data_IF_787549668955
#
_entry.id   IF_787549668955
#
_cell.length_a   1.000
_cell.length_b   1.000
_cell.length_c   1.000
_cell.angle_alpha   90.00
_cell.angle_beta   90.00
_cell.angle_gamma   90.00
#
_symmetry.space_group_name_H-M   'P 1'
#
loop_
_entity.id
_entity.type
_entity.pdbx_description
1 polymer ?
#
# COMPACT_ATOMS: atom_id res chain seq x y z
N UNK A 1 -39.95 -14.35 3.96
CA UNK A 1 -39.00 -14.87 2.93
C UNK A 1 -37.99 -13.99 1.99
N UNK A 2 -38.77 -13.25 1.50
CA UNK A 2 -38.30 -12.05 0.23
C UNK A 2 -37.32 -11.06 0.79
N UNK A 3 -37.65 -10.56 2.35
CA UNK A 3 -36.94 -9.48 2.73
C UNK A 3 -35.64 -9.47 3.58
N UNK A 4 -35.37 -10.81 3.83
CA UNK A 4 -34.25 -10.94 4.01
C UNK A 4 -33.17 -11.78 2.87
N UNK A 5 -33.52 -11.71 1.80
CA UNK A 5 -32.81 -12.05 0.16
C UNK A 5 -32.21 -10.69 -0.03
N UNK A 6 -33.63 -9.85 -0.40
CA UNK A 6 -33.12 -8.31 -0.89
C UNK A 6 -31.99 -7.76 0.10
N UNK A 7 -32.23 -8.07 1.49
CA UNK A 7 -31.62 -6.94 2.51
C UNK A 7 -29.58 -7.74 2.34
N UNK A 8 -29.58 -9.37 2.29
CA UNK A 8 -28.18 -9.68 2.03
C UNK A 8 -27.18 -9.49 0.69
N UNK A 9 -28.53 -9.48 -0.65
CA UNK A 9 -28.28 -9.01 -1.65
C UNK A 9 -27.37 -7.28 -1.93
N UNK A 10 -28.85 -6.98 -0.89
CA UNK A 10 -27.90 -5.04 -0.80
C UNK A 10 -26.86 -4.95 -0.07
N UNK A 11 -26.75 -5.89 1.00
CA UNK A 11 -25.28 -5.50 1.63
C UNK A 11 -23.95 -6.63 1.01
N UNK A 12 -24.12 -7.52 0.18
CA UNK A 12 -23.24 -8.05 -0.58
C UNK A 12 -22.87 -7.44 -1.62
N UNK A 13 -23.74 -6.65 -2.46
CA UNK A 13 -23.21 -5.68 -3.46
C UNK A 13 -22.91 -4.51 -2.98
N UNK A 14 -23.35 -3.91 -1.60
CA UNK A 14 -22.48 -2.46 -0.74
C UNK A 14 -21.51 -2.89 -0.54
N UNK A 15 -21.07 -3.96 0.21
CA UNK A 15 -19.62 -4.33 0.78
C UNK A 15 -19.02 -4.73 -0.09
N UNK A 16 -19.40 -5.51 -1.22
CA UNK A 16 -18.31 -5.64 -2.48
C UNK A 16 -17.90 -4.87 -3.43
N UNK A 17 -18.70 -4.03 -3.42
CA UNK A 17 -18.51 -2.68 -4.27
C UNK A 17 -17.36 -1.82 -3.54
N UNK A 18 -18.19 -1.58 -1.96
CA UNK A 18 -16.86 -0.60 -1.32
C UNK A 18 -15.70 -0.70 -1.16
N UNK A 19 -15.82 -2.73 -0.45
CA UNK A 19 -14.40 -2.85 -0.04
C UNK A 19 -13.61 -3.02 -1.42
N UNK A 20 -14.12 -3.77 -2.38
CA UNK A 20 -13.53 -3.97 -3.78
C UNK A 20 -13.01 -2.20 -4.45
N UNK A 21 -13.56 -1.00 -4.32
CA UNK A 21 -13.25 0.06 -4.52
C UNK A 21 -12.25 1.06 -3.96
N UNK A 22 -12.45 0.57 -2.19
CA UNK A 22 -11.18 0.95 -1.76
C UNK A 22 -9.54 0.17 -1.75
N UNK A 23 -9.90 -1.41 -1.96
CA UNK A 23 -9.10 -2.63 -2.41
C UNK A 23 -8.39 -1.97 -3.89
N UNK A 24 -9.12 -1.65 -4.66
CA UNK A 24 -8.80 -0.63 -5.99
C UNK A 24 -7.86 0.32 -6.33
N UNK A 25 -8.16 1.40 -5.46
CA UNK A 25 -7.31 2.21 -5.26
C UNK A 25 -5.81 1.60 -4.71
N UNK A 26 -6.19 1.14 -3.38
CA UNK A 26 -4.44 0.87 -2.77
C UNK A 26 -3.98 0.08 -3.76
N UNK A 27 -4.59 -0.96 -4.13
CA UNK A 27 -3.94 -1.71 -5.41
C UNK A 27 -3.13 -1.34 -6.33
N UNK A 28 -4.26 -0.08 -6.98
CA UNK A 28 -3.19 0.86 -7.99
C UNK A 28 -2.28 2.01 -7.39
N UNK A 29 -1.79 1.96 -6.09
CA UNK A 29 -1.21 2.59 -5.23
C UNK A 29 0.04 1.47 -5.12
N UNK A 30 -0.13 0.19 -4.59
CA UNK A 30 0.80 -0.43 -4.81
C UNK A 30 1.27 -1.33 -5.81
N UNK A 31 0.78 -0.89 -6.93
CA UNK A 31 1.79 -1.30 -7.95
C UNK A 31 2.62 -0.57 -9.11
N UNK A 32 1.78 1.09 -8.36
CA UNK A 32 2.48 1.91 -8.86
C UNK A 32 4.03 2.37 -8.13
N UNK A 33 4.24 1.97 -7.70
CA UNK A 33 5.69 2.36 -6.68
C UNK A 33 6.17 1.01 -5.53
N UNK A 34 5.11 0.33 -4.50
CA UNK A 34 5.13 -0.27 -3.44
C UNK A 34 5.94 -1.70 -3.92
N UNK A 35 5.29 -2.59 -5.04
CA UNK A 35 5.71 -3.30 -5.68
C UNK A 35 7.11 -3.47 -5.88
N UNK A 36 7.61 -2.82 -6.39
CA UNK A 36 9.26 -2.42 -6.89
C UNK A 36 10.17 -2.26 -6.01
N UNK A 37 9.22 -1.69 -4.63
CA UNK A 37 10.31 -1.47 -3.40
C UNK A 37 10.47 -2.55 -2.39
N UNK A 38 8.84 -3.32 -2.65
CA UNK A 38 9.00 -4.89 -1.85
C UNK A 38 10.12 -5.83 -2.57
N UNK A 39 9.96 -6.21 -4.25
CA UNK A 39 11.00 -6.50 -4.39
C UNK A 39 12.09 -6.27 -4.44
N UNK A 40 12.65 -4.48 -4.61
CA UNK A 40 14.54 -4.26 -3.77
C UNK A 40 14.49 -4.48 -2.66
N UNK A 41 13.36 -5.08 -1.89
CA UNK A 41 13.57 -5.10 -0.57
C UNK A 41 13.81 -6.80 -0.23
N UNK A 42 13.33 -7.52 -0.87
CA UNK A 42 13.63 -9.14 -1.14
C UNK A 42 15.05 -9.09 -1.83
N UNK A 43 15.12 -8.54 -2.64
CA UNK A 43 16.78 -8.91 -3.01
C UNK A 43 17.86 -8.58 -1.67
N UNK A 44 18.87 -9.82 -1.93
CA UNK A 44 19.83 -9.91 -0.76
C UNK A 44 20.99 -8.69 -0.89
N UNK A 45 20.74 -8.10 -1.86
CA UNK A 45 21.72 -6.71 -2.09
C UNK A 45 20.72 -5.73 -2.44
N UNK A 46 20.85 -4.67 -1.49
CA UNK A 46 20.12 -3.22 -1.45
C UNK A 46 20.63 -2.74 -2.71
N UNK A 47 19.51 -2.11 -3.95
CA UNK A 47 19.95 -1.34 -4.84
C UNK A 47 20.50 -0.06 -5.07
N UNK A 48 21.62 0.69 -5.30
CA UNK A 48 22.15 1.62 -4.85
C UNK A 48 21.95 3.23 -4.71
N UNK A 49 20.41 3.28 -5.29
CA UNK A 49 19.00 3.99 -5.51
C UNK A 49 18.95 4.34 -3.89
N UNK A 50 18.65 3.15 -3.25
CA UNK A 50 18.23 3.09 -1.85
C UNK A 50 18.98 3.54 -0.71
N UNK A 51 20.17 3.21 -0.76
CA UNK A 51 21.25 3.52 -0.17
C UNK A 51 21.41 5.18 0.08
N UNK A 52 21.32 5.71 -1.37
CA UNK A 52 21.50 7.60 -1.69
C UNK A 52 20.16 8.28 -1.02
N UNK A 53 18.98 7.37 -1.18
CA UNK A 53 17.58 7.86 -0.47
C UNK A 53 17.65 7.95 1.15
N UNK A 54 18.53 6.56 1.72
CA UNK A 54 18.56 6.34 2.62
C UNK A 54 19.43 7.25 3.22
N UNK A 55 20.86 7.31 3.03
CA UNK A 55 21.93 8.39 3.51
C UNK A 55 21.28 9.52 3.15
N UNK A 56 20.80 10.26 2.14
CA UNK A 56 20.00 11.91 2.27
C UNK A 56 19.28 11.59 3.40
N UNK A 57 18.30 11.04 3.86
CA UNK A 57 17.06 10.68 5.08
C UNK A 57 18.19 10.68 6.50
N UNK A 58 19.16 10.02 6.49
CA UNK A 58 20.09 9.77 7.49
C UNK A 58 20.59 11.23 8.11
N UNK A 59 20.99 12.07 6.78
CA UNK A 59 22.10 13.26 7.01
C UNK A 59 20.79 14.31 7.42
N UNK A 60 19.59 13.86 7.22
CA UNK A 60 18.26 15.16 7.86
C UNK A 60 18.01 14.62 9.25
N UNK A 61 18.32 13.96 9.42
CA UNK A 61 17.70 12.89 10.95
C UNK A 61 18.49 13.13 12.03
N UNK A 62 20.45 13.81 11.67
CA UNK A 62 20.97 13.91 13.10
C UNK A 62 20.37 14.99 13.31
N UNK A 63 19.84 14.85 14.63
CA UNK A 63 19.94 15.86 15.58
C UNK A 63 21.17 16.84 15.88
N UNK A 64 21.24 17.83 15.50
CA UNK A 64 22.30 19.03 15.62
C UNK A 64 23.01 18.98 16.91
N UNK A 65 24.53 18.61 17.36
CA UNK A 65 25.05 18.95 18.12
C UNK A 65 24.74 20.53 18.90
N UNK A 66 24.24 21.01 19.57
CA UNK A 66 24.46 21.72 20.09
C UNK A 66 24.97 22.00 21.78
#
# INVERSE_FOLDING_TARGET
MSFLISSTIGFFLGFVFGVGCALAVMYSIFLGGYRAAVRDAELAVPPARLIKARAKLATANTPRPL
#
